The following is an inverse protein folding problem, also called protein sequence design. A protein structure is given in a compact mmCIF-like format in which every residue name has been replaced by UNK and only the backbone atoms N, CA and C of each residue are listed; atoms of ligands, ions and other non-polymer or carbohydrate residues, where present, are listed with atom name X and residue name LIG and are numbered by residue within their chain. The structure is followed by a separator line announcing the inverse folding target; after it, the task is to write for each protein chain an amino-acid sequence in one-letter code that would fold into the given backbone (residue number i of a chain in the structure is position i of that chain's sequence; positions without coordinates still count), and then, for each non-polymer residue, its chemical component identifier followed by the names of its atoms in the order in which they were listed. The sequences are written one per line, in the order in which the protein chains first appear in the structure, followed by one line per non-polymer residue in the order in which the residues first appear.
data_IF_003722142422
#
_entry.id   IF_003722142422
#
_cell.length_a   1.000
_cell.length_b   1.000
_cell.length_c   1.000
_cell.angle_alpha   90.00
_cell.angle_beta   90.00
_cell.angle_gamma   90.00
#
_symmetry.space_group_name_H-M   'P 1'
#
loop_
_entity.id
_entity.type
_entity.pdbx_description
1 polymer ?
#
# COMPACT_ATOMS: atom_id res chain seq x y z
N UNK A 1 -25.79 2.22 17.28
CA UNK A 1 -25.20 3.34 15.95
C UNK A 1 -24.19 4.46 17.24
N UNK A 2 -22.30 4.19 16.76
CA UNK A 2 -21.74 5.34 17.04
C UNK A 2 -21.14 6.50 16.34
N UNK A 3 -20.33 7.44 16.98
CA UNK A 3 -19.86 8.45 15.90
C UNK A 3 -18.54 8.45 15.69
N UNK A 4 -18.02 8.29 15.06
CA UNK A 4 -16.84 7.45 14.66
C UNK A 4 -15.85 7.90 13.45
N UNK A 5 -15.13 8.99 13.91
CA UNK A 5 -13.87 9.40 13.52
C UNK A 5 -13.05 8.39 12.63
N UNK A 6 -12.63 9.54 11.08
CA UNK A 6 -11.15 8.17 10.53
C UNK A 6 -10.30 9.24 10.17
N UNK A 7 -9.40 9.55 10.53
CA UNK A 7 -8.26 10.09 10.23
C UNK A 7 -7.38 9.58 9.05
N UNK A 8 -7.41 10.55 8.18
CA UNK A 8 -6.65 10.03 7.11
C UNK A 8 -7.62 9.65 5.69
N UNK A 9 -7.90 9.55 4.73
CA UNK A 9 -8.75 9.88 3.60
C UNK A 9 -7.70 8.88 2.40
N UNK A 10 -6.52 7.98 3.12
CA UNK A 10 -5.86 7.60 2.50
C UNK A 10 -6.51 5.67 1.88
N UNK A 11 -5.65 4.96 1.76
CA UNK A 11 -5.90 3.89 1.23
C UNK A 11 -7.02 2.56 2.16
N UNK A 12 -6.15 3.22 4.06
CA UNK A 12 -6.73 1.94 4.79
C UNK A 12 -7.93 3.14 5.12
N UNK A 13 -7.86 4.45 5.30
CA UNK A 13 -8.85 5.35 6.24
C UNK A 13 -9.76 5.52 5.45
N UNK A 14 -9.97 5.39 4.10
CA UNK A 14 -11.10 5.20 3.09
C UNK A 14 -11.98 3.73 3.24
N UNK A 15 -11.10 2.62 3.30
CA UNK A 15 -11.82 1.30 3.60
C UNK A 15 -12.39 1.24 4.68
N UNK A 16 -11.68 1.69 5.59
CA UNK A 16 -12.52 2.31 7.27
C UNK A 16 -13.73 2.62 7.10
N UNK A 17 -13.51 3.82 6.11
CA UNK A 17 -14.75 4.51 6.20
C UNK A 17 -15.78 3.86 5.58
N UNK A 18 -15.66 2.66 4.60
CA UNK A 18 -16.62 2.23 3.96
C UNK A 18 -17.35 0.96 4.70
N UNK A 19 -16.33 0.59 5.38
CA UNK A 19 -16.78 -0.79 6.13
C UNK A 19 -18.22 -0.13 7.64
N UNK A 20 -17.44 1.12 7.92
CA UNK A 20 -18.37 1.24 9.06
C UNK A 20 -19.66 2.41 8.58
N UNK A 21 -19.52 2.89 7.87
CA UNK A 21 -20.74 3.37 6.98
C UNK A 21 -21.75 2.66 6.95
N UNK A 22 -21.23 1.21 6.04
CA UNK A 22 -21.82 0.28 5.63
C UNK A 22 -23.07 -0.36 6.85
N UNK A 23 -22.06 -0.58 7.65
CA UNK A 23 -22.58 -1.16 9.06
C UNK A 23 -24.07 -0.06 9.48
N UNK A 24 -23.93 0.88 8.82
CA UNK A 24 -25.16 2.10 9.63
C UNK A 24 -24.66 2.76 10.96
N UNK A 25 -23.00 3.12 11.35
CA UNK A 25 -22.48 4.16 11.95
C UNK A 25 -22.37 5.26 11.25
N UNK A 26 -22.24 6.46 12.27
CA UNK A 26 -22.19 7.66 12.06
C UNK A 26 -20.96 7.97 11.90
N UNK A 27 -20.67 8.03 10.58
CA UNK A 27 -18.48 8.32 10.26
C UNK A 27 -18.39 9.50 9.96
N UNK A 28 -17.26 10.03 10.04
CA UNK A 28 -16.72 11.34 9.77
C UNK A 28 -14.92 11.06 9.21
N UNK A 29 -15.17 10.89 7.83
CA UNK A 29 -13.58 11.15 7.96
C UNK A 29 -12.66 12.34 7.62
N UNK A 30 -12.03 12.82 8.24
CA UNK A 30 -11.24 14.02 9.15
C UNK A 30 -9.92 14.04 8.07
N UNK A 31 -9.73 14.72 6.69
CA UNK A 31 -8.20 14.88 5.93
C UNK A 31 -7.76 16.08 5.86
N UNK A 32 -6.46 15.76 5.81
CA UNK A 32 -5.98 17.33 6.04
C UNK A 32 -5.65 18.20 4.47
N UNK A 33 -5.91 17.01 3.65
CA UNK A 33 -5.95 17.69 2.27
C UNK A 33 -6.49 17.57 1.13
N UNK A 34 -6.73 17.69 0.17
CA UNK A 34 -8.29 16.63 -0.66
C UNK A 34 -8.31 15.78 -0.83
N UNK A 35 -9.26 14.86 -0.75
CA UNK A 35 -9.14 13.83 -1.13
C UNK A 35 -8.33 12.92 -2.38
N UNK A 36 -7.14 11.99 -2.41
CA UNK A 36 -6.92 11.86 -3.58
C UNK A 36 -5.27 12.29 -3.49
N UNK A 37 -4.66 12.81 -2.79
CA UNK A 37 -3.70 14.41 -2.64
C UNK A 37 -2.79 13.39 -2.73
N UNK A 38 -1.58 13.91 -3.67
CA UNK A 38 -0.14 13.49 -3.47
C UNK A 38 0.61 13.39 -2.50
N UNK A 39 0.47 13.60 -1.77
CA UNK A 39 1.04 14.53 -0.39
C UNK A 39 1.48 12.97 0.53
N UNK A 40 1.27 11.94 0.24
CA UNK A 40 0.97 10.93 0.89
C UNK A 40 1.86 9.82 0.57
N UNK A 41 1.42 8.21 1.05
CA UNK A 41 1.54 7.12 0.46
C UNK A 41 0.90 6.31 -0.38
N UNK A 42 -0.78 6.73 -0.84
CA UNK A 42 -1.67 6.17 -1.26
C UNK A 42 -2.03 6.73 -2.87
N UNK A 43 -1.46 7.97 -3.26
CA UNK A 43 -1.64 8.57 -5.15
C UNK A 43 -1.12 7.58 -5.57
N UNK A 44 -1.23 7.24 -6.71
CA UNK A 44 -0.66 6.97 -8.13
C UNK A 44 -1.62 6.30 -8.74
N UNK A 45 -1.36 5.55 -10.30
CA UNK A 45 -1.99 4.96 -10.99
C UNK A 45 -2.05 3.06 -10.86
N UNK A 46 -0.94 3.15 -9.87
CA UNK A 46 -0.26 1.55 -9.54
C UNK A 46 0.35 0.88 -8.07
N UNK A 47 -0.84 0.30 -7.47
CA UNK A 47 0.13 -0.71 -6.44
C UNK A 47 0.13 -2.13 -6.89
N UNK A 48 1.25 -3.22 -6.41
CA UNK A 48 1.62 -4.51 -6.93
C UNK A 48 0.44 -5.37 -5.65
N UNK A 49 -0.43 -6.05 -6.54
CA UNK A 49 -0.68 -6.59 -5.38
C UNK A 49 -0.28 -8.30 -5.59
N UNK A 50 -0.23 -8.77 -4.90
CA UNK A 50 0.39 -10.51 -4.85
C UNK A 50 0.05 -11.51 -3.87
N UNK A 51 0.32 -12.50 -3.61
CA UNK A 51 0.23 -13.54 -2.47
C UNK A 51 1.69 -13.98 -2.35
N UNK A 52 2.69 -13.85 -3.40
CA UNK A 52 4.13 -13.79 -3.15
C UNK A 52 4.99 -13.30 -2.15
N UNK A 53 4.95 -13.61 -1.04
CA UNK A 53 6.30 -13.68 -0.28
C UNK A 53 6.72 -14.44 0.62
N UNK A 54 7.93 -13.99 0.94
CA UNK A 54 8.98 -15.11 2.05
C UNK A 54 8.24 -16.01 2.96
N UNK A 55 7.05 -14.67 3.67
CA UNK A 55 6.45 -14.89 4.65
C UNK A 55 5.14 -15.72 4.24
N UNK A 56 5.06 -17.08 4.56
CA UNK A 56 3.51 -17.11 4.55
C UNK A 56 2.59 -16.82 5.72
N UNK A 57 3.05 -15.88 6.57
CA UNK A 57 1.95 -15.63 7.24
C UNK A 57 1.00 -14.17 6.34
N UNK A 58 2.00 -13.46 5.45
CA UNK A 58 1.71 -12.75 4.30
C UNK A 58 0.83 -12.86 2.97
N UNK A 59 1.46 -14.30 3.09
CA UNK A 59 0.86 -14.91 2.07
C UNK A 59 -0.94 -15.16 2.05
N UNK A 60 -0.89 -15.70 3.85
CA UNK A 60 -2.21 -16.38 4.26
C UNK A 60 -3.15 -14.85 4.25
N UNK A 61 -2.86 -13.71 4.79
CA UNK A 61 -3.65 -12.81 4.76
C UNK A 61 -4.05 -11.67 3.59
N UNK A 62 -3.32 -12.26 2.50
CA UNK A 62 -3.44 -11.95 0.73
C UNK A 62 -4.46 -12.80 0.54
N UNK A 63 -4.69 -14.00 1.25
CA UNK A 63 -5.73 -14.94 0.50
C UNK A 63 -7.29 -14.19 1.16
N UNK A 64 -7.24 -13.79 2.36
CA UNK A 64 -8.32 -12.71 2.72
C UNK A 64 -8.55 -11.81 2.54
N UNK A 65 -7.41 -10.74 1.78
CA UNK A 65 -7.64 -9.62 1.09
C UNK A 65 -7.75 -9.83 -0.69
N UNK A 66 -8.22 -10.58 -0.92
CA UNK A 66 -8.17 -10.72 -2.52
C UNK A 66 -9.87 -10.80 -2.55
N UNK A 67 -10.77 -11.26 -1.80
CA UNK A 67 -12.21 -11.58 -1.92
C UNK A 67 -12.34 -9.86 -1.51
N UNK A 68 -11.86 -9.06 -0.30
CA UNK A 68 -12.45 -8.14 -0.12
C UNK A 68 -12.06 -7.04 -1.36
N UNK A 69 -10.86 -7.46 -2.34
CA UNK A 69 -11.31 -6.39 -3.74
C UNK A 69 -11.97 -6.61 -4.59
N UNK A 70 -12.29 -8.16 -4.85
CA UNK A 70 -13.05 -8.76 -5.45
C UNK A 70 -14.78 -8.39 -4.89
N UNK A 71 -14.86 -7.81 -3.90
CA UNK A 71 -16.31 -7.50 -3.51
C UNK A 71 -16.34 -5.65 -3.68
N UNK A 72 -15.31 -5.16 -3.73
CA UNK A 72 -15.25 -3.55 -3.63
C UNK A 72 -15.55 -3.29 -5.43
N UNK A 73 -14.31 -3.92 -6.16
CA UNK A 73 -15.03 -3.84 -7.83
C UNK A 73 -16.26 -3.85 -7.95
N UNK A 74 -16.90 -5.09 -7.35
CA UNK A 74 -18.45 -5.40 -7.73
C UNK A 74 -19.81 -4.09 -7.05
N UNK A 75 -19.37 -3.67 -6.15
CA UNK A 75 -20.27 -2.82 -5.72
C UNK A 75 -19.90 -1.45 -5.99
N UNK A 76 -18.06 -0.90 -6.79
CA UNK A 76 -18.04 0.01 -7.31
C UNK A 76 -18.84 0.33 -8.55
N UNK A 77 -18.55 -0.78 -9.38
CA UNK A 77 -18.87 -1.21 -10.53
C UNK A 77 -17.46 -0.55 -11.59
N UNK A 78 -17.25 -0.72 -10.81
CA UNK A 78 -15.74 -0.28 -11.60
C UNK A 78 -14.43 -1.37 -11.81
N UNK A 79 -13.36 -1.29 -12.62
CA UNK A 79 -12.36 -2.43 -12.41
C UNK A 79 -11.09 -1.56 -11.83
N UNK A 80 -10.81 -2.41 -10.66
CA UNK A 80 -9.46 -1.30 -9.89
C UNK A 80 -8.39 -2.24 -9.76
N UNK A 81 -8.63 -3.96 -9.77
CA UNK A 81 -7.47 -4.41 -10.24
C UNK A 81 -7.14 -5.27 -11.65
N UNK A 82 -5.76 -4.57 -12.51
CA UNK A 82 -5.88 -5.20 -13.72
C UNK A 82 -5.10 -6.26 -13.27
N UNK A 83 -5.49 -8.19 -13.29
CA UNK A 83 -4.61 -8.78 -13.28
C UNK A 83 -3.45 -9.33 -14.30
N UNK A 84 -2.38 -8.82 -14.08
CA UNK A 84 -1.33 -9.20 -15.20
C UNK A 84 -0.47 -10.21 -15.37
N UNK A 85 -0.68 -11.03 -14.07
CA UNK A 85 0.38 -11.93 -13.10
C UNK A 85 1.68 -10.86 -12.71
N UNK A 86 2.58 -11.79 -12.00
CA UNK A 86 3.61 -11.43 -11.07
C UNK A 86 4.54 -12.38 -11.48
N UNK A 87 6.10 -11.62 -11.84
CA UNK A 87 7.21 -12.14 -11.84
C UNK A 87 8.23 -11.94 -10.48
N UNK A 88 8.28 -13.12 -10.06
CA UNK A 88 9.15 -12.27 -8.53
C UNK A 88 10.55 -13.34 -9.16
N UNK A 89 11.82 -12.82 -8.81
CA UNK A 89 12.77 -13.54 -9.16
C UNK A 89 14.02 -13.26 -8.32
N UNK A 90 15.31 -13.90 -8.15
CA UNK A 90 16.22 -13.69 -7.75
C UNK A 90 17.67 -14.28 -8.30
N UNK A 91 18.81 -14.19 -8.02
CA UNK A 91 19.44 -14.99 -8.45
C UNK A 91 19.08 -16.61 -7.97
N UNK A 92 19.97 -17.45 -8.35
CA UNK A 92 19.24 -19.06 -8.09
C UNK A 92 20.07 -18.96 -7.17
N UNK A 93 19.41 -19.98 -5.79
CA UNK A 93 19.87 -20.02 -4.77
C UNK A 93 19.62 -19.60 -3.67
N UNK A 94 18.65 -18.19 -3.82
CA UNK A 94 18.09 -16.99 -2.94
C UNK A 94 17.17 -17.47 -1.92
N UNK A 95 17.65 -16.89 -0.53
CA UNK A 95 16.86 -17.60 0.42
C UNK A 95 15.68 -17.37 -0.01
N UNK A 96 15.45 -15.85 -0.04
CA UNK A 96 13.38 -15.86 -0.17
C UNK A 96 12.65 -16.34 -1.58
N UNK A 97 13.62 -17.21 -2.47
CA UNK A 97 13.03 -18.05 -3.42
C UNK A 97 12.33 -19.48 -2.71
N UNK A 98 13.21 -19.66 -2.43
CA UNK A 98 12.85 -21.39 -1.23
C UNK A 98 11.98 -20.73 -0.12
N UNK A 99 11.89 -19.99 -0.11
CA UNK A 99 10.80 -19.32 1.49
C UNK A 99 9.59 -19.21 0.59
N UNK A 100 9.83 -18.39 -0.70
CA UNK A 100 8.49 -18.28 -1.24
C UNK A 100 7.86 -19.31 -2.09
N UNK A 101 8.46 -20.01 -2.53
CA UNK A 101 8.20 -21.43 -3.04
C UNK A 101 7.36 -22.33 -2.17
N UNK A 102 7.52 -22.34 -0.71
CA UNK A 102 7.37 -22.67 0.27
C UNK A 102 5.61 -22.25 0.44
N UNK A 103 5.99 -21.10 0.95
CA UNK A 103 4.68 -19.77 1.23
C UNK A 103 3.81 -20.18 0.18
N UNK A 104 3.91 -20.25 -1.13
CA UNK A 104 3.09 -20.50 -1.74
C UNK A 104 2.52 -21.90 -1.77
N UNK A 105 3.06 -22.85 -2.41
CA UNK A 105 2.94 -23.96 -1.35
C UNK A 105 1.83 -24.63 -0.12
N UNK A 106 2.26 -24.14 0.66
CA UNK A 106 1.59 -24.06 2.48
C UNK A 106 0.94 -23.45 2.02
N UNK A 107 0.39 -22.37 1.29
CA UNK A 107 -0.94 -21.85 1.60
C UNK A 107 -1.89 -21.75 -0.14
N UNK A 108 -1.60 -22.60 -0.73
CA UNK A 108 -2.06 -23.84 -1.70
C UNK A 108 -2.38 -22.83 -3.33
N UNK A 109 -1.36 -21.70 -3.02
CA UNK A 109 -1.13 -20.65 -4.30
C UNK A 109 -0.70 -21.68 -5.64
N UNK A 110 -1.29 -21.32 -6.53
CA UNK A 110 -0.41 -21.84 -8.08
C UNK A 110 0.77 -20.95 -8.66
N UNK A 111 1.73 -21.31 -8.89
CA UNK A 111 2.32 -20.29 -9.44
C UNK A 111 3.50 -21.62 -10.50
N UNK A 112 4.49 -20.91 -11.30
CA UNK A 112 5.45 -21.48 -12.72
C UNK A 112 6.58 -21.07 -11.58
N UNK A 113 7.47 -22.22 -11.97
CA UNK A 113 8.63 -21.96 -12.06
C UNK A 113 9.26 -21.56 -13.49
N UNK A 114 10.29 -20.41 -13.64
CA UNK A 114 10.81 -20.02 -14.50
C UNK A 114 12.41 -19.76 -14.83
N UNK A 115 13.27 -20.31 -16.06
CA UNK A 115 14.12 -20.02 -15.93
C UNK A 115 14.48 -19.05 -17.10
N UNK A 116 15.65 -18.85 -17.14
CA UNK A 116 15.80 -17.53 -18.24
C UNK A 116 15.03 -17.62 -19.85
N UNK A 117 14.96 -18.77 -20.01
CA UNK A 117 14.40 -19.45 -21.37
C UNK A 117 12.89 -19.47 -21.55
N UNK A 118 12.58 -19.95 -20.06
CA UNK A 118 10.72 -19.98 -20.44
C UNK A 118 10.49 -18.67 -20.31
N UNK A 119 11.44 -17.81 -18.91
CA UNK A 119 11.28 -16.05 -19.07
C UNK A 119 11.10 -15.37 -20.29
N UNK A 120 12.05 -15.39 -21.38
CA UNK A 120 12.01 -15.12 -22.73
C UNK A 120 11.25 -15.17 -23.67
N UNK A 121 10.30 -16.52 -23.45
CA UNK A 121 9.71 -16.96 -24.02
C UNK A 121 7.89 -16.39 -23.76
N UNK A 122 7.85 -16.30 -22.71
CA UNK A 122 6.66 -16.13 -21.92
C UNK A 122 6.57 -14.08 -21.97
N UNK A 123 7.16 -13.68 -21.40
CA UNK A 123 7.53 -12.35 -21.48
C UNK A 123 9.31 -12.02 -22.55
N UNK A 124 8.71 -11.77 -23.86
CA UNK A 124 9.78 -10.91 -24.65
C UNK A 124 10.25 -9.89 -24.32
N UNK A 125 9.65 -9.22 -23.43
CA UNK A 125 10.15 -7.65 -23.21
C UNK A 125 10.69 -7.80 -21.82
N UNK A 126 11.06 -8.96 -21.01
CA UNK A 126 11.97 -8.83 -19.72
C UNK A 126 12.64 -9.97 -20.45
N UNK A 127 14.28 -9.82 -19.62
CA UNK A 127 15.38 -10.80 -19.29
C UNK A 127 15.78 -11.17 -17.95
N UNK A 128 15.36 -12.53 -17.67
CA UNK A 128 16.19 -12.95 -16.63
C UNK A 128 17.69 -13.10 -17.18
N UNK A 129 18.79 -12.81 -16.34
CA UNK A 129 20.01 -12.81 -16.66
C UNK A 129 20.33 -14.77 -16.33
N UNK A 130 21.69 -14.95 -16.44
CA UNK A 130 22.13 -16.53 -16.69
C UNK A 130 22.28 -16.60 -14.67
N UNK A 131 21.87 -17.54 -14.20
CA UNK A 131 21.67 -17.84 -12.92
C UNK A 131 20.76 -17.41 -12.18
N UNK A 132 19.66 -16.63 -12.80
CA UNK A 132 18.69 -16.18 -12.00
C UNK A 132 17.64 -17.33 -12.17
N UNK A 133 16.63 -17.43 -11.36
CA UNK A 133 15.54 -17.77 -11.51
C UNK A 133 14.14 -17.50 -11.01
N UNK A 134 12.88 -17.53 -11.67
CA UNK A 134 11.52 -16.85 -11.69
C UNK A 134 10.94 -17.42 -10.69
N UNK A 135 9.46 -17.01 -10.16
CA UNK A 135 8.49 -17.61 -9.60
C UNK A 135 7.14 -16.73 -10.17
N UNK A 136 6.51 -16.89 -11.10
CA UNK A 136 5.36 -16.36 -11.85
C UNK A 136 4.02 -16.86 -11.19
N UNK A 137 3.53 -16.09 -10.39
CA UNK A 137 2.05 -15.84 -9.94
C UNK A 137 0.84 -15.56 -11.02
N UNK A 138 0.28 -16.59 -11.49
CA UNK A 138 -0.86 -16.08 -12.49
C UNK A 138 -2.10 -15.11 -11.70
N UNK A 139 -1.92 -14.86 -10.49
CA UNK A 139 -3.34 -14.15 -9.94
C UNK A 139 -2.80 -13.01 -9.51
N UNK A 140 -1.66 -12.31 -9.50
CA UNK A 140 -0.78 -11.10 -9.24
C UNK A 140 -1.54 -9.91 -10.90
N UNK A 141 -0.90 -9.05 -10.01
CA UNK A 141 -1.10 -7.48 -10.99
C UNK A 141 -1.02 -6.62 -10.09
N UNK A 142 -1.75 -5.48 -10.13
CA UNK A 142 -1.45 -4.11 -10.07
C UNK A 142 -2.98 -3.82 -9.62
N UNK A 143 -2.99 -2.87 -8.39
CA UNK A 143 -4.46 -2.08 -8.28
C UNK A 143 -3.71 -0.69 -8.94
N UNK A 144 -5.10 -0.08 -9.12
CA UNK A 144 -5.68 1.11 -9.72
C UNK A 144 -5.79 2.12 -8.28
N UNK A 145 -4.51 2.57 -7.85
CA UNK A 145 -4.50 2.83 -6.06
C UNK A 145 -5.40 4.37 -5.86
N UNK A 146 -5.10 5.49 -6.88
CA UNK A 146 -6.26 6.19 -6.85
C UNK A 146 -7.83 5.65 -6.94
N UNK A 147 -7.90 5.18 -7.98
CA UNK A 147 -9.43 4.76 -8.15
C UNK A 147 -9.78 3.86 -7.13
N UNK A 148 -8.73 2.77 -6.27
CA UNK A 148 -9.57 2.23 -5.22
C UNK A 148 -9.93 3.63 -3.90
N UNK A 149 -9.16 4.60 -3.38
CA UNK A 149 -9.54 4.95 -2.49
C UNK A 149 -10.71 6.30 -2.88
N UNK A 150 -10.95 7.06 -3.85
CA UNK A 150 -11.95 7.43 -4.85
C UNK A 150 -13.52 6.52 -4.55
N UNK A 151 -13.05 4.98 -4.99
CA UNK A 151 -14.46 4.64 -5.04
C UNK A 151 -14.59 3.80 -3.35
N UNK A 152 -13.71 3.74 -2.71
CA UNK A 152 -14.23 3.57 -1.44
C UNK A 152 -14.83 4.60 -0.48
N UNK A 153 -14.24 5.90 -0.98
CA UNK A 153 -14.71 6.82 -0.30
C UNK A 153 -16.08 7.76 -0.82
N UNK A 154 -16.51 7.24 -2.53
CA UNK A 154 -17.78 7.46 -2.53
C UNK A 154 -18.99 6.35 -2.40
N UNK A 155 -18.19 5.22 -1.83
CA UNK A 155 -19.44 3.83 -1.19
C UNK A 155 -19.49 4.88 -0.12
N UNK A 156 -18.48 4.76 0.86
CA UNK A 156 -18.27 5.48 2.34
C UNK A 156 -19.68 6.66 1.95
N UNK A 157 -19.39 7.56 1.44
CA UNK A 157 -20.59 8.65 1.44
C UNK A 157 -21.71 8.22 0.81
N UNK A 158 -21.92 7.32 0.23
CA UNK A 158 -23.32 6.30 -0.30
C UNK A 158 -24.02 5.95 0.72
N UNK A 159 -23.14 5.77 1.58
CA UNK A 159 -23.90 4.93 3.00
C UNK A 159 -23.61 5.90 4.12
N UNK A 160 -23.95 7.23 3.95
CA UNK A 160 -23.72 8.40 4.66
C UNK A 160 -22.83 9.02 5.66
N UNK A 161 -21.57 8.40 5.39
CA UNK A 161 -20.09 9.30 5.35
C UNK A 161 -20.28 10.49 5.06
N UNK A 162 -19.52 11.19 6.18
CA UNK A 162 -19.49 12.49 5.74
C UNK A 162 -17.62 12.51 5.38
N UNK A 163 -17.12 13.44 4.46
CA UNK A 163 -16.07 13.90 4.09
C UNK A 163 -15.43 15.09 4.48
N UNK A 164 -14.83 15.44 5.49
CA UNK A 164 -14.27 16.94 5.94
C UNK A 164 -12.95 17.01 5.37
N UNK A 165 -12.61 17.42 4.12
CA UNK A 165 -11.11 17.79 3.31
C UNK A 165 -11.15 19.27 3.94
N UNK A 166 -9.33 19.42 3.75
CA UNK A 166 -8.60 20.82 4.07
C UNK A 166 -8.75 20.72 5.36
N UNK A 167 -8.71 19.96 6.35
CA UNK A 167 -9.29 20.00 7.61
C UNK A 167 -8.39 18.91 8.79
N UNK A 168 -7.15 19.83 8.97
CA UNK A 168 -5.78 19.22 9.92
C UNK A 168 -6.59 18.91 11.67
N UNK A 169 -6.16 18.13 11.94
CA UNK A 169 -6.42 17.68 13.03
C UNK A 169 -4.82 17.81 14.36
N UNK A 170 -4.83 18.52 15.12
CA UNK A 170 -3.35 19.08 15.56
C UNK A 170 -3.18 17.69 16.76
N UNK A 171 -4.49 17.76 17.30
CA UNK A 171 -4.39 16.77 19.05
C UNK A 171 -5.63 15.63 19.09
N UNK A 172 -5.47 14.74 19.27
CA UNK A 172 -6.72 13.76 19.86
C UNK A 172 -6.41 14.21 21.83
N UNK A 173 -7.44 14.32 22.40
CA UNK A 173 -8.11 13.92 23.28
C UNK A 173 -8.55 13.13 24.01
N UNK A 174 -8.43 12.26 24.89
CA UNK A 174 -9.43 11.33 25.67
C UNK A 174 -9.77 12.36 26.91
N UNK A 175 -11.60 11.87 26.39
CA UNK A 175 -12.99 13.05 27.13
C UNK A 175 -13.20 11.31 28.28
N UNK A 176 -14.40 12.51 29.11
CA UNK A 176 -14.80 11.00 30.16
C UNK A 176 -15.69 10.27 29.20
N UNK A 177 -16.74 10.81 28.30
CA UNK A 177 -17.46 9.88 27.35
C UNK A 177 -17.02 10.46 25.98
N UNK A 178 -15.73 9.46 25.45
CA UNK A 178 -15.45 9.38 23.86
C UNK A 178 -14.20 10.22 23.63
N UNK A 179 -13.32 10.99 22.45
CA UNK A 179 -12.14 11.67 21.87
C UNK A 179 -12.55 12.68 21.30
N UNK A 180 -11.75 13.75 21.41
CA UNK A 180 -11.99 14.82 21.12
C UNK A 180 -10.57 14.99 20.21
N UNK A 181 -10.98 15.76 18.99
CA UNK A 181 -10.69 15.89 18.00
C UNK A 181 -9.93 17.55 18.10
N UNK A 182 -8.58 18.01 18.07
CA UNK A 182 -8.45 19.83 18.30
C UNK A 182 -8.21 20.19 16.67
N UNK A 183 -8.89 20.62 16.26
CA UNK A 183 -8.96 21.04 14.32
C UNK A 183 -7.64 22.35 14.70
N UNK A 184 -6.94 22.37 13.49
CA UNK A 184 -6.06 23.67 13.48
C UNK A 184 -7.37 24.34 13.03
N UNK A 185 -6.93 26.15 14.19
CA UNK A 185 -8.11 26.95 14.51
C UNK A 185 -8.97 27.03 15.52
N UNK A 186 -8.49 26.02 16.29
CA UNK A 186 -8.96 25.46 17.35
C UNK A 186 -10.70 25.17 17.62
N UNK A 187 -11.27 24.89 16.45
CA UNK A 187 -12.25 23.82 16.58
C UNK A 187 -12.11 22.48 17.27
N UNK A 188 -13.08 22.06 17.91
CA UNK A 188 -13.26 20.62 18.25
C UNK A 188 -14.08 19.67 18.37
N UNK A 189 -13.98 18.62 17.61
CA UNK A 189 -15.13 17.60 17.45
C UNK A 189 -15.13 16.46 18.66
N UNK A 190 -15.89 16.12 18.82
CA UNK A 190 -16.23 15.10 19.93
C UNK A 190 -16.73 13.71 19.44
N UNK A 191 -16.66 12.35 19.06
CA UNK A 191 -16.62 11.45 18.24
C UNK A 191 -16.79 10.05 19.60
N UNK A 192 -17.31 9.42 19.85
CA UNK A 192 -17.45 8.05 20.30
C UNK A 192 -16.20 6.93 20.36
N UNK A 193 -15.86 6.92 19.18
CA UNK A 193 -14.41 6.11 18.55
C UNK A 193 -13.58 6.89 17.36
N UNK A 194 -12.52 6.49 17.67
CA UNK A 194 -11.45 7.54 16.33
C UNK A 194 -10.38 6.04 15.91
N UNK A 195 -10.54 6.42 14.63
CA UNK A 195 -9.69 5.31 13.98
C UNK A 195 -8.73 6.11 12.94
N UNK A 196 -7.24 5.66 13.86
CA UNK A 196 -5.94 7.04 12.96
C UNK A 196 -5.57 6.26 12.09
N UNK A 197 -5.76 6.66 10.63
CA UNK A 197 -4.86 6.17 9.73
C UNK A 197 -4.42 7.33 8.79
N UNK A 198 -3.69 7.85 9.47
CA UNK A 198 -2.58 9.29 9.32
C UNK A 198 -1.57 9.02 8.49
N UNK A 199 -1.05 8.04 8.26
CA UNK A 199 -0.23 7.44 7.32
C UNK A 199 1.16 8.02 7.46
N UNK A 200 2.16 8.98 6.52
CA UNK A 200 3.56 9.38 7.34
C UNK A 200 2.91 10.38 9.09
N UNK A 201 1.69 10.87 8.92
CA UNK A 201 1.82 12.08 10.01
C UNK A 201 1.12 11.15 11.50
N UNK A 202 1.04 10.11 11.38
CA UNK A 202 0.60 9.26 12.37
C UNK A 202 1.37 9.27 13.61
N UNK A 203 2.49 8.81 13.77
CA UNK A 203 3.41 9.52 14.97
C UNK A 203 3.72 10.53 15.51
N UNK A 204 3.52 11.93 14.60
CA UNK A 204 3.51 13.00 15.12
C UNK A 204 2.13 13.87 15.80
N UNK A 205 1.15 12.91 14.89
CA UNK A 205 -0.48 13.21 15.87
C UNK A 205 -0.50 12.83 17.00
N UNK A 206 0.23 11.51 16.91
CA UNK A 206 0.14 10.68 18.77
C UNK A 206 1.16 11.07 19.45
N UNK A 207 1.96 11.59 19.21
CA UNK A 207 3.72 11.67 20.08
C UNK A 207 3.00 12.11 21.53
N UNK A 208 2.34 12.79 21.64
CA UNK A 208 1.62 13.39 23.00
C UNK A 208 1.25 12.25 23.76
N UNK A 209 0.38 11.14 23.32
CA UNK A 209 -0.22 9.86 23.32
C UNK A 209 0.19 8.90 23.81
N UNK A 210 1.30 8.13 22.67
CA UNK A 210 2.39 7.29 22.63
C UNK A 210 3.14 7.74 21.73
N UNK A 211 4.27 7.23 21.98
CA UNK A 211 5.75 7.44 21.13
C UNK A 211 5.59 6.01 20.36
N UNK A 212 5.52 6.49 18.78
CA UNK A 212 5.64 5.32 17.43
C UNK A 212 6.33 5.88 16.95
N UNK A 213 7.57 4.13 16.54
CA UNK A 213 8.71 3.67 16.23
C UNK A 213 8.44 3.88 14.75
N UNK A 214 7.98 4.65 14.30
CA UNK A 214 7.50 5.09 12.50
C UNK A 214 8.67 6.23 12.42
N UNK A 215 9.56 5.58 11.05
CA UNK A 215 10.58 6.23 10.12
C UNK A 215 9.35 7.02 9.06
N UNK A 216 9.92 7.84 8.72
CA UNK A 216 9.37 8.28 7.10
C UNK A 216 10.21 8.22 6.08
N UNK A 217 10.44 7.66 4.94
CA UNK A 217 11.23 7.75 3.97
C UNK A 217 10.54 8.24 2.52
N UNK A 218 11.76 8.81 1.60
CA UNK A 218 11.46 9.37 0.60
C UNK A 218 11.62 8.19 -0.39
N UNK A 219 11.05 8.07 -1.29
CA UNK A 219 10.61 7.34 -2.11
C UNK A 219 10.60 7.80 -3.84
N UNK A 220 11.58 7.03 -4.61
CA UNK A 220 10.80 7.50 -5.85
C UNK A 220 10.96 6.70 -6.94
N UNK A 221 9.73 7.04 -7.98
CA UNK A 221 9.75 6.26 -9.19
C UNK A 221 9.90 6.83 -10.50
N UNK A 222 10.64 6.55 -11.08
CA UNK A 222 10.04 6.53 -12.84
C UNK A 222 9.53 5.95 -13.61
N UNK A 223 8.58 6.14 -14.48
CA UNK A 223 8.54 5.30 -15.89
C UNK A 223 9.47 5.95 -16.92
N UNK A 224 9.95 4.60 -18.01
CA UNK A 224 10.87 4.69 -18.70
C UNK A 224 10.19 4.77 -19.99
N UNK A 225 10.79 5.78 -21.06
CA UNK A 225 10.68 5.19 -22.96
C UNK A 225 10.57 4.46 -22.78
N UNK A 226 9.73 3.33 -23.52
CA UNK A 226 9.91 2.34 -24.29
C UNK A 226 11.19 2.76 -25.65
N UNK A 227 11.94 1.94 -25.72
CA UNK A 227 12.40 1.85 -27.78
C UNK A 227 11.72 1.02 -28.68
N UNK A 228 11.21 0.44 -28.23
CA UNK A 228 10.15 -0.81 -29.00
C UNK A 228 8.50 -0.73 -28.69
N UNK A 229 8.08 -1.48 -29.40
CA UNK A 229 6.32 -0.95 -29.34
C UNK A 229 5.68 -1.22 -28.62
N UNK A 230 4.51 -0.16 -27.78
CA UNK A 230 4.47 0.12 -26.42
C UNK A 230 3.85 -0.95 -25.75
N UNK A 231 3.25 -1.89 -26.90
CA UNK A 231 2.17 -2.82 -26.68
C UNK A 231 3.09 -4.48 -26.10
N UNK A 232 4.08 -4.05 -25.91
CA UNK A 232 5.29 -5.27 -25.54
C UNK A 232 5.44 -5.26 -24.00
N UNK A 233 4.79 -3.88 -23.57
CA UNK A 233 4.57 -4.00 -21.86
C UNK A 233 3.40 -3.35 -21.76
N UNK A 234 2.05 -3.85 -22.61
CA UNK A 234 0.61 -3.38 -22.36
C UNK A 234 0.69 -4.45 -21.25
N UNK A 235 -0.27 -4.44 -20.14
CA UNK A 235 -0.77 -5.54 -18.99
C UNK A 235 -1.35 -6.90 -19.26
N UNK A 236 -1.93 -6.92 -20.69
CA UNK A 236 -2.01 -8.06 -21.24
C UNK A 236 -0.58 -9.34 -21.25
N UNK A 237 0.53 -8.46 -21.45
CA UNK A 237 1.35 -8.69 -21.98
C UNK A 237 3.11 -8.93 -21.13
N UNK A 238 2.77 -7.98 -20.25
CA UNK A 238 3.95 -7.97 -19.13
C UNK A 238 3.28 -8.14 -18.10
N UNK A 239 4.27 -8.81 -17.44
CA UNK A 239 3.73 -8.93 -15.82
C UNK A 239 3.93 -7.36 -14.77
N UNK A 240 3.72 -7.33 -13.66
CA UNK A 240 4.28 -7.00 -12.72
C UNK A 240 5.55 -7.82 -11.72
N UNK A 241 6.68 -6.96 -11.58
CA UNK A 241 7.68 -8.27 -11.18
C UNK A 241 8.48 -7.57 -10.25
N UNK A 242 9.02 -8.04 -9.51
CA UNK A 242 10.33 -7.44 -7.80
C UNK A 242 11.11 -8.83 -8.43
N UNK A 243 12.41 -7.97 -8.22
CA UNK A 243 13.61 -8.70 -7.80
C UNK A 243 13.96 -8.81 -6.50
N UNK A 244 14.05 -9.85 -6.30
CA UNK A 244 14.13 -9.54 -4.51
C UNK A 244 15.72 -10.26 -4.01
N UNK A 245 16.91 -9.80 -5.29
CA UNK A 245 17.84 -9.85 -5.21
C UNK A 245 18.50 -8.56 -5.16
N UNK A 246 18.11 -7.46 -5.55
CA UNK A 246 18.02 -6.60 -5.52
C UNK A 246 16.99 -5.09 -5.14
N UNK A 247 15.80 -5.83 -4.75
CA UNK A 247 14.57 -5.16 -4.48
C UNK A 247 13.88 -4.31 -5.51
N UNK A 248 14.53 -4.40 -6.55
CA UNK A 248 13.92 -3.42 -7.67
C UNK A 248 12.60 -3.68 -8.29
N UNK A 249 11.84 -2.82 -8.46
CA UNK A 249 9.89 -3.72 -9.19
C UNK A 249 9.28 -2.71 -10.09
N UNK A 250 8.89 -3.36 -10.73
CA UNK A 250 8.05 -2.57 -11.97
C UNK A 250 6.76 -2.95 -12.47
N UNK A 251 6.32 -2.69 -13.51
CA UNK A 251 4.54 -2.64 -14.01
C UNK A 251 4.97 -2.69 -15.15
N UNK A 252 3.60 -3.39 -15.57
CA UNK A 252 3.35 -2.95 -17.42
C UNK A 252 3.12 -1.02 -17.24
N UNK A 253 3.12 -1.38 -19.27
CA UNK A 253 2.47 0.20 -19.21
C UNK A 253 1.18 0.44 -18.83
N UNK A 254 0.63 2.07 -18.30
CA UNK A 254 -0.57 1.99 -17.83
C UNK A 254 -1.13 3.26 -18.76
N UNK A 255 -1.70 2.87 -19.06
CA UNK A 255 -2.78 3.50 -20.41
C UNK A 255 -2.79 5.08 -19.36
N UNK A 256 -2.66 5.58 -18.14
CA UNK A 256 -2.75 6.49 -17.53
C UNK A 256 -1.76 7.59 -17.44
N UNK A 257 -0.10 6.85 -17.42
CA UNK A 257 0.92 7.89 -17.58
C UNK A 257 2.08 7.04 -18.61
N UNK A 258 2.38 8.09 -19.18
CA UNK A 258 3.69 7.62 -20.30
C UNK A 258 4.34 6.75 -19.49
N UNK A 259 5.31 5.60 -20.40
CA UNK A 259 6.54 5.00 -20.42
C UNK A 259 5.98 3.56 -19.35
N UNK A 260 6.97 3.30 -19.02
CA UNK A 260 6.90 1.72 -17.76
C UNK A 260 7.48 2.55 -16.77
N UNK A 261 6.55 1.72 -15.73
CA UNK A 261 7.22 2.38 -14.59
C UNK A 261 8.49 1.43 -13.54
N UNK A 262 9.31 1.70 -13.10
CA UNK A 262 9.97 0.99 -12.43
C UNK A 262 10.86 1.93 -10.93
N UNK A 263 10.70 1.14 -10.30
CA UNK A 263 11.43 1.91 -8.70
C UNK A 263 12.06 0.75 -8.01
N UNK A 264 12.66 1.18 -6.72
CA UNK A 264 13.46 0.41 -5.60
C UNK A 264 12.43 0.59 -4.41
N UNK A 265 12.80 -1.06 -3.90
CA UNK A 265 12.25 -1.24 -2.48
C UNK A 265 12.73 -1.34 -1.57
N UNK A 266 13.50 -0.07 -1.20
CA UNK A 266 14.64 0.11 -0.06
C UNK A 266 14.26 0.99 0.79
N UNK A 267 14.49 1.79 1.95
CA UNK A 267 14.22 2.37 2.71
C UNK A 267 14.98 3.45 2.22
N UNK A 268 14.47 4.65 1.49
CA UNK A 268 15.00 6.07 1.17
C UNK A 268 15.03 6.64 2.11
N UNK A 269 16.01 7.58 2.06
CA UNK A 269 16.67 8.76 2.87
C UNK A 269 15.09 8.98 4.00
N UNK A 270 15.69 9.25 5.44
CA UNK A 270 14.77 9.75 6.25
C UNK A 270 14.25 10.94 6.05
N UNK A 271 13.05 11.54 6.28
CA UNK A 271 12.32 12.56 6.16
C UNK A 271 11.06 12.80 6.53
N UNK A 272 11.01 14.39 7.15
CA UNK A 272 9.62 14.80 7.65
C UNK A 272 8.44 14.69 7.01
N UNK A 273 7.78 14.52 6.74
CA UNK A 273 6.17 14.49 5.91
C UNK A 273 5.99 15.79 5.51
N UNK A 274 6.01 17.14 6.62
CA UNK A 274 6.22 18.69 5.97
C UNK A 274 7.32 18.91 5.41
N UNK A 275 8.62 18.30 5.04
CA UNK A 275 9.68 19.07 4.75
C UNK A 275 10.70 17.68 3.55
N UNK A 276 9.42 17.08 3.03
CA UNK A 276 10.00 16.20 1.89
C UNK A 276 10.75 17.02 1.06
N UNK A 277 11.56 17.29 0.46
CA UNK A 277 12.06 17.26 -1.11
C UNK A 277 10.91 16.51 -2.15
N UNK A 278 10.40 17.12 -2.86
CA UNK A 278 9.99 16.05 -3.70
C UNK A 278 10.30 16.72 -5.27
N UNK A 279 11.57 17.18 -5.74
CA UNK A 279 11.89 16.90 -6.58
C UNK A 279 13.08 15.47 -6.85
N UNK A 280 12.94 15.28 -8.10
CA UNK A 280 13.26 13.85 -8.76
C UNK A 280 15.06 14.32 -8.71
N UNK A 281 16.29 13.80 -8.34
CA UNK A 281 17.91 14.20 -8.49
C UNK A 281 18.16 12.89 -9.43
N UNK A 282 19.49 13.30 -10.05
CA UNK A 282 19.78 12.48 -11.01
C UNK A 282 20.01 11.05 -10.10
N UNK A 283 20.63 11.21 -8.98
CA UNK A 283 21.36 10.28 -7.74
C UNK A 283 19.87 9.30 -7.47
N UNK A 284 18.37 9.07 -7.95
CA UNK A 284 17.18 8.67 -8.00
C UNK A 284 17.18 7.75 -9.00
N UNK A 285 17.81 8.28 -10.34
CA UNK A 285 17.09 7.96 -11.57
C UNK A 285 18.59 7.10 -11.89
N UNK A 286 19.66 6.92 -11.53
CA UNK A 286 20.77 6.44 -11.97
C UNK A 286 20.85 4.49 -11.46
N UNK A 287 20.38 4.35 -10.09
CA UNK A 287 20.14 3.03 -9.64
C UNK A 287 18.95 2.46 -10.61
N UNK A 288 17.78 2.88 -11.01
CA UNK A 288 16.74 2.55 -11.88
C UNK A 288 16.89 2.42 -13.11
N UNK A 289 17.66 3.18 -13.93
CA UNK A 289 18.57 2.99 -15.49
C UNK A 289 19.24 1.46 -15.20
N UNK A 290 20.11 1.64 -14.12
CA UNK A 290 20.81 0.20 -14.36
C UNK A 290 19.67 -1.15 -14.21
N UNK A 291 18.93 -0.88 -13.25
CA UNK A 291 17.76 -1.92 -13.39
C UNK A 291 16.85 -2.28 -14.39
N UNK A 292 16.69 -1.21 -15.36
CA UNK A 292 16.24 -1.43 -16.83
C UNK A 292 17.23 -1.66 -17.62
N UNK A 293 18.22 -1.21 -17.70
CA UNK A 293 19.40 -2.21 -18.66
C UNK A 293 19.38 -4.02 -18.72
N UNK A 294 19.67 -4.08 -17.30
CA UNK A 294 19.76 -5.47 -17.14
C UNK A 294 18.51 -6.55 -17.33
N UNK A 295 17.31 -5.66 -16.73
CA UNK A 295 16.21 -6.94 -17.17
C UNK A 295 14.96 -6.37 -17.96
N UNK A 296 15.25 -5.25 -18.69
CA UNK A 296 13.74 -4.39 -19.49
C UNK A 296 14.70 -3.49 -20.81
N UNK A 297 15.57 -4.67 -21.35
CA UNK A 297 16.31 -4.18 -22.71
C UNK A 297 15.52 -2.94 -23.83
N UNK A 298 14.06 -3.30 -23.96
CA UNK A 298 13.27 -2.57 -24.39
C UNK A 298 13.05 -1.23 -24.45
N UNK A 299 13.76 -0.79 -23.05
CA UNK A 299 12.97 0.67 -22.48
C UNK A 299 14.68 1.56 -22.96
N UNK A 300 14.51 2.99 -22.94
CA UNK A 300 15.33 3.88 -23.50
C UNK A 300 15.99 4.40 -21.82
N UNK A 301 17.09 5.06 -21.56
CA UNK A 301 17.27 5.70 -20.19
C UNK A 301 16.39 7.14 -20.06
N UNK A 302 15.51 7.29 -20.80
CA UNK A 302 14.98 8.74 -20.85
C UNK A 302 13.77 8.23 -19.91
N UNK A 303 13.90 9.02 -19.02
CA UNK A 303 12.44 9.59 -18.45
C UNK A 303 11.30 10.47 -18.69
N UNK A 304 9.82 9.73 -18.91
CA UNK A 304 8.88 10.33 -19.30
C UNK A 304 8.03 10.59 -18.27
N UNK A 305 8.13 10.13 -17.05
CA UNK A 305 7.15 10.23 -15.70
C UNK A 305 7.94 10.00 -14.74
N UNK A 306 8.14 10.73 -13.60
CA UNK A 306 9.06 10.47 -11.98
C UNK A 306 7.87 11.36 -11.22
N UNK A 307 8.23 10.59 -9.91
CA UNK A 307 7.73 11.31 -8.94
C UNK A 307 8.27 10.62 -7.26
N UNK A 308 7.95 11.63 -6.20
CA UNK A 308 8.44 11.32 -5.07
C UNK A 308 6.81 10.64 -4.18
N UNK A 309 7.33 9.86 -3.29
CA UNK A 309 6.75 9.27 -2.59
C UNK A 309 6.96 9.30 -1.11
N UNK A 310 5.91 8.16 -0.35
CA UNK A 310 6.70 7.91 1.04
C UNK A 310 6.56 6.67 1.50
N UNK A 311 7.14 6.41 2.25
CA UNK A 311 6.82 5.02 2.85
C UNK A 311 6.88 5.51 4.63
N UNK A 312 6.01 4.49 5.43
CA UNK A 312 6.47 4.85 6.78
C UNK A 312 6.51 3.56 7.20
N UNK A 313 8.12 3.52 7.39
CA UNK A 313 8.62 2.38 7.98
C UNK A 313 8.33 2.17 9.46
N UNK A 314 8.31 0.81 9.84
CA UNK A 314 8.14 0.15 11.54
C UNK A 314 9.91 -0.20 11.42
N UNK A 315 10.45 -0.32 12.14
CA UNK A 315 11.43 -1.14 12.78
C UNK A 315 12.08 -2.72 12.35
N UNK A 316 10.86 -3.47 12.05
CA UNK A 316 10.59 -4.65 11.52
C UNK A 316 9.88 -4.68 10.79
N UNK A 317 9.57 -4.08 10.07
CA UNK A 317 8.79 -3.95 9.08
C UNK A 317 7.60 -4.83 8.98
N UNK A 318 6.79 -4.68 9.73
CA UNK A 318 5.27 -5.30 10.08
C UNK A 318 4.67 -4.23 10.42
N UNK A 319 3.45 -4.65 10.22
CA UNK A 319 2.45 -3.39 10.05
C UNK A 319 2.07 -2.92 12.07
N UNK A 320 1.35 -1.79 11.99
CA UNK A 320 0.56 -1.74 12.94
C UNK A 320 -0.51 -1.37 13.14
N UNK A 321 -1.40 -2.57 14.00
CA UNK A 321 -3.08 -2.58 13.52
C UNK A 321 -3.37 -2.99 15.53
N UNK A 322 -3.49 -1.54 16.13
CA UNK A 322 -3.86 -2.00 17.50
C UNK A 322 -4.64 -0.67 17.98
N UNK A 323 -5.16 -0.96 18.95
CA UNK A 323 -5.78 -0.02 20.12
C UNK A 323 -4.73 0.58 21.02
N UNK A 324 -4.85 2.17 21.31
CA UNK A 324 -4.08 1.90 22.03
C UNK A 324 -4.32 2.25 23.23
N UNK A 325 -2.60 1.89 23.89
CA UNK A 325 -2.40 1.66 25.29
C UNK A 325 -2.95 2.63 26.09
N UNK A 326 -4.15 2.52 27.10
CA UNK A 326 -4.97 3.44 28.44
C UNK A 326 -5.65 4.07 27.58
N UNK A 327 -6.15 3.66 26.01
CA UNK A 327 -7.30 4.45 25.60
C UNK A 327 -8.10 3.38 24.39
N UNK A 328 -8.68 2.88 24.62
CA UNK A 328 -9.42 1.20 24.09
C UNK A 328 -10.23 2.21 22.63
N UNK A 329 -10.56 3.50 22.89
CA UNK A 329 -11.47 4.08 21.93
C UNK A 329 -11.02 4.32 20.78
N UNK A 330 -9.45 4.44 20.81
CA UNK A 330 -8.74 5.42 19.41
C UNK A 330 -7.70 3.61 19.34
N UNK A 331 -8.24 3.24 17.38
CA UNK A 331 -7.63 2.23 17.21
C UNK A 331 -6.71 2.98 16.14
N UNK A 332 -5.44 2.44 15.87
CA UNK A 332 -4.03 2.75 15.33
C UNK A 332 -4.43 2.07 14.08
N UNK A 333 -4.18 2.29 12.77
CA UNK A 333 -3.46 1.76 11.61
C UNK A 333 -2.24 2.52 10.81
N UNK A 334 -0.97 1.89 11.12
CA UNK A 334 0.07 2.41 10.16
C UNK A 334 1.39 2.12 10.01
N UNK A 335 2.30 2.29 9.96
CA UNK A 335 3.64 1.98 9.80
C UNK A 335 3.59 0.66 8.65
N UNK A 336 3.04 0.94 7.39
CA UNK A 336 2.84 0.04 6.52
C UNK A 336 4.49 -0.42 5.74
N UNK A 337 5.41 0.16 6.13
CA UNK A 337 6.60 -0.35 5.64
C UNK A 337 6.64 -0.60 4.32
N UNK A 338 5.66 0.23 3.17
CA UNK A 338 6.10 -0.03 1.83
C UNK A 338 5.32 -0.67 1.24
N UNK A 339 4.39 -1.70 1.91
CA UNK A 339 4.30 -2.83 0.78
C UNK A 339 2.76 -3.38 1.81
N UNK A 340 2.03 -2.24 2.16
CA UNK A 340 0.47 -2.35 2.89
C UNK A 340 -0.55 -1.61 2.03
N UNK A 341 -0.62 -1.30 0.73
CA UNK A 341 -1.21 -0.95 -0.10
C UNK A 341 -2.28 -2.16 -0.42
N UNK A 342 -1.96 -3.05 -0.85
CA UNK A 342 -2.68 -4.31 -1.13
C UNK A 342 -3.92 -5.22 0.21
N UNK A 343 -2.83 -4.53 1.00
CA UNK A 343 -3.81 -5.27 2.41
C UNK A 343 -4.92 -4.28 3.09
N UNK A 344 -4.89 -2.64 2.39
CA UNK A 344 -5.67 -1.59 2.56
C UNK A 344 -7.28 -2.22 3.24
N UNK A 345 -7.82 -2.42 2.29
CA UNK A 345 -9.19 -2.96 2.09
C UNK A 345 -9.52 -4.64 3.96
N UNK A 346 -8.35 -5.11 3.84
CA UNK A 346 -8.06 -5.92 4.87
C UNK A 346 -7.91 -5.42 6.04
N UNK A 347 -7.42 -4.14 6.31
CA UNK A 347 -6.67 -3.96 7.13
C UNK A 347 -8.21 -3.10 7.76
N UNK A 348 -8.73 -2.27 6.58
CA UNK A 348 -10.05 -1.28 7.14
C UNK A 348 -10.89 -2.23 7.34
N UNK A 349 -11.35 -3.41 7.19
CA UNK A 349 -12.40 -4.06 7.83
C UNK A 349 -11.83 -4.52 9.32
N UNK A 350 -10.58 -5.05 9.37
CA UNK A 350 -10.39 -5.09 11.01
C UNK A 350 -10.05 -4.13 12.16
N UNK A 351 -9.45 -2.82 11.03
CA UNK A 351 -9.84 -1.46 12.00
C UNK A 351 -11.12 -0.82 12.46
N UNK A 352 -12.19 -1.31 11.72
CA UNK A 352 -13.70 -1.24 11.59
C UNK A 352 -14.31 -2.09 12.76
N UNK A 353 -14.06 -3.30 12.81
CA UNK A 353 -14.33 -4.46 13.74
C UNK A 353 -13.60 -3.56 15.24
N UNK A 354 -12.44 -4.17 15.39
CA UNK A 354 -11.56 -3.29 16.48
C UNK A 354 -12.47 -1.78 17.33
N UNK A 355 -12.80 -0.77 15.88
CA UNK A 355 -13.42 0.41 16.36
C UNK A 355 -14.94 0.34 16.80
N UNK A 356 -15.61 -1.30 16.58
CA UNK A 356 -16.97 -1.11 17.13
C UNK A 356 -16.76 -2.18 18.22
N UNK A 357 -15.88 -2.72 18.51
CA UNK A 357 -15.76 -4.35 19.57
C UNK A 357 -16.30 -5.28 19.03
N UNK A 358 -16.03 -5.61 17.41
CA UNK A 358 -16.49 -7.12 17.14
C UNK A 358 -15.41 -7.62 17.51
N UNK A 359 -15.59 -8.96 17.10
CA UNK A 359 -14.29 -10.13 17.26
C UNK A 359 -13.65 -10.23 15.92
N UNK A 360 -12.25 -9.57 15.98
CA UNK A 360 -11.47 -9.93 14.79
C UNK A 360 -10.89 -11.61 14.58
N UNK A 361 -11.24 -12.70 13.64
CA UNK A 361 -10.99 -13.82 14.14
C UNK A 361 -9.59 -14.12 13.47
N UNK A 362 -8.70 -12.89 13.34
CA UNK A 362 -6.77 -13.84 13.37
C UNK A 362 -6.46 -13.10 14.74
N UNK A 363 -5.23 -13.75 14.47
CA UNK A 363 -4.20 -13.16 15.52
C UNK A 363 -3.72 -12.38 14.98
N UNK A 364 -3.57 -11.02 15.88
CA UNK A 364 -2.72 -9.61 15.56
C UNK A 364 -1.79 -9.69 16.76
N UNK A 365 -1.49 -10.13 17.32
CA UNK A 365 0.00 -9.86 18.14
C UNK A 365 0.80 -9.34 17.39
N UNK A 366 1.51 -10.16 16.32
CA UNK A 366 2.28 -9.28 15.74
C UNK A 366 2.29 -8.05 14.94
N UNK A 367 0.89 -7.81 14.56
CA UNK A 367 0.83 -5.96 14.77
C UNK A 367 0.27 -5.07 16.14
N UNK A 368 0.80 -5.86 17.02
CA UNK A 368 0.28 -4.91 18.55
C UNK A 368 1.61 -4.35 18.50
N UNK A 369 1.16 -2.94 19.17
CA UNK A 369 2.34 -2.24 19.54
C UNK A 369 2.90 -2.56 20.73
N UNK A 370 2.62 -3.25 21.74
CA UNK A 370 3.54 -4.05 23.12
C UNK A 370 4.85 -4.62 22.46
N UNK A 371 4.77 -5.07 20.90
CA UNK A 371 5.91 -5.61 20.77
C UNK A 371 7.34 -4.53 20.23
N UNK A 372 6.89 -3.53 20.45
CA UNK A 372 8.19 -2.47 20.69
C UNK A 372 8.27 -1.79 21.60
N UNK A 373 7.72 -2.39 22.88
CA UNK A 373 7.98 -1.59 24.23
C UNK A 373 8.76 -2.81 25.19
#
# INVERSE_FOLDING_TARGET
MARIAVLGAGGVGSAVARFLAREGHAVTVVEQFTPDHDQGSSYGSSRIIRKTYPDGFYTSLMGEAYPLWAELEREAGEKLFARTGGLFFAPEGHPDLSAIRRALADNQVSFEELDPTACARKFPGFRLREGEAGVFEPEAGFLRASACVRAQLRLASAHGAQVRAGTRVEALEPRARGVALVLAGGEVLEFDRVVVCAGPWTARLLARVVPLPFTVTRQVYCHFEPTEPLARFSADRFPVWIDFGTNFYGFPHDEHLPGVKVALHEPGSSTEPHRVDREVHESDREPLRRACAEHLPGLSPRVAFEKVCLYTMTPDHDFVVDRLPGEPRVTVVGGLSGHGFKFTVLLGRIAAWMATDQRVPWDLSRFALARFV
#
